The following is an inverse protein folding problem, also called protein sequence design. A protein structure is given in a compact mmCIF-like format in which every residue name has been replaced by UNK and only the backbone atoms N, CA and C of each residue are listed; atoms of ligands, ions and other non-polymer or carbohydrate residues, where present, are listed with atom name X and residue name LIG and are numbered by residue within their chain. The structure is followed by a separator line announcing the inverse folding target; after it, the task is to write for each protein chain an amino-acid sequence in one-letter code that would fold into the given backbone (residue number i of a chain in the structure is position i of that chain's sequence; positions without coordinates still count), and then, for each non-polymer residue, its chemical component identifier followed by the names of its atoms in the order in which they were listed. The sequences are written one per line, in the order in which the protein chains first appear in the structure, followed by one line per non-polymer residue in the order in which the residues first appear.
data_IF_345573208900
#
_entry.id   IF_345573208900
#
_cell.length_a   1.000
_cell.length_b   1.000
_cell.length_c   1.000
_cell.angle_alpha   90.00
_cell.angle_beta   90.00
_cell.angle_gamma   90.00
#
_symmetry.space_group_name_H-M   'P 1'
#
loop_
_entity.id
_entity.type
_entity.pdbx_description
1 polymer ?
#
# COMPACT_ATOMS: atom_id res chain seq x y z
N UNK A 1 -15.39 -6.97 -6.07
CA UNK A 1 -13.67 -6.97 -5.98
C UNK A 1 -13.18 -6.66 -5.33
N UNK A 2 -12.53 -6.85 -4.23
CA UNK A 2 -11.15 -6.10 -3.08
C UNK A 2 -10.75 -5.08 -3.55
N UNK A 3 -10.71 -4.01 -2.79
CA UNK A 3 -9.95 -2.75 -3.24
C UNK A 3 -8.47 -3.15 -3.05
N UNK A 4 -8.15 -3.69 -1.75
CA UNK A 4 -6.87 -3.42 -1.22
C UNK A 4 -6.19 -4.99 -2.45
N UNK A 5 -6.90 -6.02 -2.77
CA UNK A 5 -6.32 -7.18 -3.32
C UNK A 5 -6.42 -6.42 -4.73
N UNK A 6 -7.12 -5.80 -5.18
CA UNK A 6 -7.37 -5.18 -6.39
C UNK A 6 -4.98 -4.37 -6.67
N UNK A 7 -4.86 -3.73 -5.66
CA UNK A 7 -3.79 -3.14 -5.84
C UNK A 7 -2.54 -4.40 -5.97
N UNK A 8 -2.97 -5.67 -5.22
CA UNK A 8 -1.69 -6.19 -5.34
C UNK A 8 -2.08 -6.71 -6.35
N UNK A 9 -2.50 -7.60 -7.07
CA UNK A 9 -3.16 -7.99 -8.07
C UNK A 9 -2.72 -7.50 -9.72
N UNK A 10 -3.22 -5.95 -9.53
CA UNK A 10 -2.36 -5.24 -10.60
C UNK A 10 -1.12 -5.24 -10.79
N UNK A 11 -0.40 -5.66 -10.04
CA UNK A 11 1.57 -5.81 -9.91
C UNK A 11 1.55 -6.66 -10.65
N UNK A 12 0.73 -7.48 -11.20
CA UNK A 12 1.13 -9.11 -11.91
C UNK A 12 1.72 -8.13 -13.39
N UNK A 13 1.04 -7.47 -13.52
CA UNK A 13 1.50 -6.62 -14.88
C UNK A 13 3.07 -6.31 -14.78
N UNK A 14 3.45 -6.04 -13.89
CA UNK A 14 5.14 -5.38 -13.29
C UNK A 14 5.82 -7.17 -14.01
N UNK A 15 5.56 -7.83 -13.91
CA UNK A 15 6.07 -9.49 -13.72
C UNK A 15 6.24 -10.05 -12.38
N UNK A 16 5.99 -9.40 -11.40
CA UNK A 16 5.50 -9.80 -10.03
C UNK A 16 4.83 -11.07 -9.86
N UNK A 17 5.02 -12.20 -9.46
CA UNK A 17 4.31 -13.89 -9.54
C UNK A 17 3.90 -13.76 -8.07
N UNK A 18 4.37 -13.51 -7.04
CA UNK A 18 3.89 -13.89 -5.51
C UNK A 18 4.19 -12.94 -4.38
N UNK A 19 3.73 -11.51 -4.66
CA UNK A 19 4.94 -10.40 -4.06
C UNK A 19 4.50 -10.48 -2.68
N UNK A 20 5.38 -9.69 -1.73
CA UNK A 20 4.60 -9.14 -0.30
C UNK A 20 4.04 -7.64 -1.27
N UNK A 21 3.26 -7.46 -1.21
CA UNK A 21 2.58 -5.81 -0.96
C UNK A 21 2.89 -5.06 0.05
N UNK A 22 3.83 -4.12 -0.18
CA UNK A 22 3.81 -2.81 0.76
C UNK A 22 2.44 -1.93 0.20
N UNK A 23 1.32 -1.64 0.85
CA UNK A 23 0.05 -1.14 0.47
C UNK A 23 0.16 -0.09 1.24
N UNK A 24 0.69 1.66 0.70
CA UNK A 24 0.55 2.73 1.10
C UNK A 24 -0.68 3.53 0.50
N UNK A 25 -1.21 4.15 0.89
CA UNK A 25 -2.63 4.85 0.45
C UNK A 25 -2.70 5.97 1.07
N UNK A 26 -3.76 6.66 0.78
CA UNK A 26 -4.29 7.77 1.80
C UNK A 26 -5.05 7.49 3.18
N UNK A 27 -5.85 6.41 3.03
CA UNK A 27 -6.30 5.71 4.35
C UNK A 27 -5.56 4.25 4.81
N UNK A 28 -5.18 3.84 3.64
CA UNK A 28 -4.99 2.02 4.37
C UNK A 28 -2.71 2.44 4.11
N UNK A 29 -2.35 1.53 5.15
CA UNK A 29 -1.13 1.46 5.05
C UNK A 29 -0.91 -0.18 5.87
N UNK A 30 -0.77 -0.98 5.16
CA UNK A 30 -0.99 -2.69 4.99
C UNK A 30 0.05 -3.03 4.69
N UNK A 31 0.40 -4.53 4.84
CA UNK A 31 1.38 -5.20 4.33
C UNK A 31 0.88 -6.34 4.15
N UNK A 32 0.84 -6.59 3.30
CA UNK A 32 -0.34 -8.09 2.60
C UNK A 32 0.76 -9.10 2.08
N UNK A 33 0.27 -10.28 2.10
CA UNK A 33 1.26 -11.60 1.37
C UNK A 33 -0.32 -12.45 1.22
N UNK A 34 0.12 -13.05 0.33
CA UNK A 34 -0.81 -14.42 -0.05
C UNK A 34 -0.21 -15.83 0.87
N UNK A 35 -1.06 -15.91 1.46
CA UNK A 35 -0.24 -17.24 2.35
C UNK A 35 -1.28 -18.22 3.10
N UNK A 36 -1.21 -19.62 3.07
CA UNK A 36 -1.75 -20.45 3.57
C UNK A 36 -4.02 -20.25 2.95
N UNK A 37 -3.42 -20.06 1.58
CA UNK A 37 -4.70 -20.10 0.61
C UNK A 37 -5.36 -18.80 0.88
N UNK A 38 -5.01 -17.82 1.44
CA UNK A 38 -5.97 -16.66 1.22
C UNK A 38 -4.55 -15.25 1.46
N UNK A 39 -5.48 -13.79 1.10
CA UNK A 39 -4.27 -12.61 0.89
C UNK A 39 -4.67 -12.61 2.72
N UNK A 40 -4.02 -12.89 3.37
CA UNK A 40 -3.35 -11.74 4.76
C UNK A 40 -2.59 -10.73 5.06
N UNK A 41 -3.21 -9.94 6.16
CA UNK A 41 -2.12 -8.31 6.45
C UNK A 41 -1.70 -9.16 7.55
N UNK A 42 -0.30 -8.66 7.60
CA UNK A 42 0.99 -9.25 8.03
C UNK A 42 1.17 -7.62 9.11
N UNK A 43 0.70 -6.99 8.84
CA UNK A 43 1.08 -5.63 9.57
C UNK A 43 0.24 -4.47 8.98
N UNK A 44 -0.19 -3.67 9.82
CA UNK A 44 -1.27 -2.37 9.15
C UNK A 44 -0.76 -1.19 10.23
N UNK A 45 -1.22 0.11 9.93
CA UNK A 45 -1.50 1.12 11.00
C UNK A 45 -2.25 0.65 11.90
N UNK A 46 -1.94 0.80 13.17
CA UNK A 46 -2.98 1.23 14.62
C UNK A 46 -3.82 2.15 14.49
N UNK A 47 -3.68 3.17 13.27
CA UNK A 47 -4.15 4.39 13.84
C UNK A 47 -4.54 5.27 12.58
N UNK A 48 -3.65 5.67 12.11
CA UNK A 48 -4.04 6.58 10.26
C UNK A 48 -3.19 6.51 9.28
N UNK A 49 -3.68 6.10 8.01
CA UNK A 49 -3.14 5.53 6.88
C UNK A 49 -2.17 6.71 6.86
N UNK A 50 -0.73 6.53 5.84
CA UNK A 50 0.54 7.28 5.55
C UNK A 50 0.13 8.15 5.05
N UNK A 51 -0.77 8.26 4.12
CA UNK A 51 -1.02 9.36 2.77
C UNK A 51 -1.69 10.35 3.73
N UNK A 52 -2.50 10.18 4.81
CA UNK A 52 -3.41 10.99 5.37
C UNK A 52 -2.43 11.67 6.71
N UNK A 53 -1.59 10.50 6.89
CA UNK A 53 -0.38 11.57 7.99
C UNK A 53 0.26 12.43 7.19
N UNK A 54 0.55 12.04 6.12
CA UNK A 54 1.50 13.12 5.00
C UNK A 54 0.50 14.44 4.73
N UNK A 55 -0.55 14.24 4.32
CA UNK A 55 -1.75 15.63 3.83
C UNK A 55 -1.81 16.12 5.33
N UNK A 56 -1.93 15.41 6.24
CA UNK A 56 -1.91 16.20 7.88
C UNK A 56 -0.66 17.10 7.99
N UNK A 57 0.59 16.53 7.88
CA UNK A 57 1.26 17.57 8.22
C UNK A 57 1.54 18.52 7.13
N UNK A 58 1.34 18.57 6.16
CA UNK A 58 1.29 19.25 5.36
C UNK A 58 0.43 20.41 5.42
N UNK A 59 -1.20 19.88 5.69
CA UNK A 59 -1.84 20.76 6.55
C UNK A 59 -1.36 22.26 7.10
N UNK A 60 -1.25 21.50 8.61
CA UNK A 60 0.13 22.09 9.61
C UNK A 60 1.77 22.74 9.27
N UNK A 61 1.97 22.64 8.00
CA UNK A 61 2.63 23.52 7.15
C UNK A 61 2.48 24.55 6.76
N UNK A 62 0.73 24.72 6.55
CA UNK A 62 0.35 25.50 5.33
C UNK A 62 0.39 25.31 3.51
N UNK A 63 1.07 24.24 3.87
CA UNK A 63 1.08 23.49 1.95
C UNK A 63 -0.27 23.07 0.89
N UNK A 64 -1.31 22.81 1.82
CA UNK A 64 -2.37 22.70 1.38
C UNK A 64 -2.70 20.97 0.77
N UNK A 65 -3.96 20.48 0.34
CA UNK A 65 -3.48 19.58 -0.49
C UNK A 65 -3.54 19.76 -2.14
N UNK A 66 -2.98 18.09 -2.88
CA UNK A 66 -2.41 17.30 -2.24
C UNK A 66 -1.04 17.77 -1.56
N UNK A 67 -0.63 16.98 -0.59
CA UNK A 67 0.58 17.24 0.46
C UNK A 67 1.80 16.52 0.06
N UNK A 68 1.38 14.94 -0.58
CA UNK A 68 2.75 14.35 -0.55
C UNK A 68 3.57 14.58 -1.45
N UNK A 69 3.64 14.77 -3.06
CA UNK A 69 4.38 15.94 -3.96
C UNK A 69 5.08 17.08 -3.23
N UNK A 70 4.55 17.58 -2.13
CA UNK A 70 4.81 19.21 -1.72
C UNK A 70 6.18 19.19 -0.72
N UNK A 71 5.69 18.26 0.08
CA UNK A 71 6.51 17.43 1.31
C UNK A 71 7.77 16.63 0.29
N UNK A 72 7.14 15.84 -0.31
CA UNK A 72 8.41 15.32 -1.22
C UNK A 72 9.54 16.36 -1.94
N UNK A 73 8.94 17.35 -2.53
CA UNK A 73 10.13 18.42 -2.77
C UNK A 73 10.79 18.91 -1.81
N UNK A 74 10.26 19.35 -0.47
CA UNK A 74 11.14 19.66 0.61
C UNK A 74 12.07 19.43 1.21
N UNK A 75 11.43 17.94 1.54
CA UNK A 75 12.71 17.18 1.68
C UNK A 75 14.03 16.88 1.26
N UNK A 76 13.91 17.54 -0.08
CA UNK A 76 15.15 17.11 -1.12
C UNK A 76 16.00 18.41 -0.41
N UNK A 77 15.40 19.61 0.08
CA UNK A 77 16.27 20.87 0.13
C UNK A 77 16.37 20.14 2.28
N UNK A 78 15.99 19.90 2.90
CA UNK A 78 16.73 19.50 3.85
C UNK A 78 17.93 18.90 4.33
N UNK A 79 18.58 19.55 5.17
CA UNK A 79 20.15 19.55 5.13
C UNK A 79 20.65 18.53 6.82
N UNK A 80 19.39 18.60 7.93
CA UNK A 80 19.85 18.55 8.92
C UNK A 80 18.25 17.33 9.37
N UNK A 81 19.09 16.04 9.97
CA UNK A 81 18.25 15.44 10.52
C UNK A 81 17.72 15.62 11.98
N UNK A 82 16.36 15.93 12.27
CA UNK A 82 15.35 15.87 13.63
C UNK A 82 14.80 15.18 13.96
N UNK A 83 15.80 14.30 15.04
CA UNK A 83 14.73 13.08 15.83
C UNK A 83 13.44 13.19 15.52
N UNK A 84 12.66 12.09 15.34
CA UNK A 84 11.32 11.81 15.88
C UNK A 84 10.49 10.32 16.49
N UNK A 85 9.81 10.48 16.54
CA UNK A 85 9.30 9.35 17.34
C UNK A 85 9.17 7.71 16.31
N UNK A 86 9.78 6.79 16.98
CA UNK A 86 10.16 5.64 16.06
C UNK A 86 8.78 4.97 16.64
N UNK A 87 8.12 4.26 15.69
CA UNK A 87 6.64 3.69 16.31
C UNK A 87 6.16 2.62 15.50
N UNK A 88 7.36 1.30 15.77
CA UNK A 88 6.96 0.28 15.28
C UNK A 88 6.78 -0.70 16.71
N UNK A 89 5.28 -1.27 16.10
CA UNK A 89 4.88 -2.56 17.07
C UNK A 89 5.07 -4.19 16.66
N UNK A 90 5.95 -4.83 16.86
CA UNK A 90 6.01 -6.41 15.79
C UNK A 90 5.95 -6.11 14.28
N UNK A 91 4.97 -6.25 13.37
CA UNK A 91 4.70 -5.61 12.40
C UNK A 91 4.18 -4.59 11.92
N UNK A 92 3.16 -3.92 13.07
CA UNK A 92 2.38 -2.61 13.00
C UNK A 92 3.24 -1.34 12.79
N UNK A 93 2.24 -0.31 12.66
CA UNK A 93 2.92 0.88 12.98
C UNK A 93 1.93 2.12 13.46
N UNK A 94 2.27 2.82 14.28
CA UNK A 94 1.58 4.15 14.65
C UNK A 94 2.58 5.66 13.99
N UNK A 95 1.45 5.95 13.74
CA UNK A 95 1.99 7.49 13.04
C UNK A 95 1.33 8.49 13.63
N UNK A 96 0.30 8.53 14.44
CA UNK A 96 -0.01 9.78 14.97
C UNK A 96 0.50 10.49 16.32
N UNK A 97 1.07 9.70 16.72
CA UNK A 97 2.56 10.53 18.10
C UNK A 97 3.43 10.96 17.06
N UNK A 98 3.66 10.75 15.86
CA UNK A 98 4.80 11.42 14.88
C UNK A 98 4.58 12.51 14.15
N UNK A 99 2.70 12.73 14.02
CA UNK A 99 2.33 14.05 13.54
C UNK A 99 2.33 15.17 14.95
N UNK A 100 1.58 14.84 15.90
CA UNK A 100 1.86 15.68 17.24
C UNK A 100 3.19 16.15 17.23
N UNK A 101 4.39 15.25 17.24
CA UNK A 101 5.65 15.86 17.41
C UNK A 101 6.30 16.37 16.44
N UNK A 102 5.54 16.39 14.94
CA UNK A 102 5.82 17.71 13.88
C UNK A 102 5.09 18.63 14.12
N UNK A 103 4.52 18.90 14.32
CA UNK A 103 3.16 19.89 14.52
C UNK A 103 3.83 21.13 16.03
N UNK A 104 4.43 19.76 16.99
CA UNK A 104 4.99 20.87 18.04
C UNK A 104 6.23 21.64 17.75
N UNK A 105 7.10 20.73 16.48
CA UNK A 105 8.39 21.48 16.16
C UNK A 105 8.07 22.43 14.67
N UNK A 106 6.51 22.19 14.37
CA UNK A 106 6.58 23.61 13.17
C UNK A 106 5.95 25.09 14.30
N UNK A 107 5.56 24.67 15.12
CA UNK A 107 5.17 25.56 16.24
C UNK A 107 6.57 26.44 17.10
N UNK A 108 7.51 25.69 17.05
CA UNK A 108 8.72 25.79 17.53
C UNK A 108 9.78 26.60 16.82
N UNK A 109 9.37 26.42 15.55
CA UNK A 109 9.93 27.14 14.03
C UNK A 109 11.20 26.74 13.75
N UNK A 110 10.95 25.32 13.82
CA UNK A 110 11.89 24.19 12.73
C UNK A 110 12.12 24.86 11.61
N UNK A 111 13.20 24.61 10.69
CA UNK A 111 13.14 24.49 9.42
C UNK A 111 12.17 22.99 8.66
N UNK A 112 10.75 24.15 8.10
CA UNK A 112 10.22 22.54 7.16
C UNK A 112 10.61 21.83 6.71
N UNK A 113 11.75 22.19 5.68
CA UNK A 113 12.77 21.39 4.53
C UNK A 113 13.54 20.51 5.66
N UNK A 114 13.95 20.95 6.69
CA UNK A 114 14.51 19.51 7.41
C UNK A 114 13.38 18.61 8.45
N UNK A 115 12.10 19.24 8.59
CA UNK A 115 11.22 18.22 9.21
C UNK A 115 10.86 17.57 8.23
N UNK A 116 10.62 17.86 7.01
CA UNK A 116 9.91 17.39 5.51
C UNK A 116 10.73 15.65 5.42
N UNK A 117 12.22 16.32 5.34
CA UNK A 117 12.88 15.09 5.07
C UNK A 117 13.28 14.41 5.95
N UNK A 118 13.65 14.93 7.58
CA UNK A 118 13.24 13.89 9.04
C UNK A 118 12.10 12.91 9.00
N UNK A 119 11.15 13.39 8.42
CA UNK A 119 9.61 12.79 8.44
C UNK A 119 9.76 11.68 7.42
N UNK A 120 10.18 12.01 6.52
CA UNK A 120 10.57 10.63 5.47
C UNK A 120 11.39 9.89 5.80
N UNK A 121 12.47 10.29 6.10
CA UNK A 121 13.94 9.40 6.95
C UNK A 121 13.68 8.41 8.48
N UNK A 122 12.21 8.93 9.02
CA UNK A 122 11.52 8.23 10.00
C UNK A 122 10.41 7.25 9.77
N UNK A 123 9.97 7.95 8.57
CA UNK A 123 8.51 7.03 8.61
C UNK A 123 8.46 5.81 7.46
N UNK A 124 9.63 6.29 6.50
CA UNK A 124 9.71 5.42 5.32
C UNK A 124 10.42 4.05 5.80
N UNK A 125 11.61 4.14 6.46
CA UNK A 125 12.41 2.69 7.21
C UNK A 125 10.93 2.06 7.86
N UNK A 126 10.15 2.63 9.08
CA UNK A 126 9.31 2.22 9.66
C UNK A 126 8.18 1.30 8.90
N UNK A 127 8.27 1.79 7.39
CA UNK A 127 7.32 1.07 6.21
C UNK A 127 8.11 -0.37 5.95
N UNK A 128 9.30 0.21 5.92
CA UNK A 128 10.13 -0.90 5.05
C UNK A 128 10.24 -1.57 5.91
N UNK A 129 10.85 -1.92 7.42
CA UNK A 129 11.16 -2.67 8.10
C UNK A 129 9.96 -3.79 8.58
N UNK A 130 8.92 -3.45 8.49
CA UNK A 130 7.46 -3.97 9.03
C UNK A 130 7.38 -4.63 7.17
N UNK A 131 7.76 -4.31 6.02
CA UNK A 131 7.77 -5.42 4.76
C UNK A 131 8.63 -6.39 4.53
N UNK A 132 9.87 -5.56 5.21
CA UNK A 132 11.47 -6.86 5.49
C UNK A 132 10.72 -7.99 6.96
N UNK A 133 10.25 -7.53 7.94
CA UNK A 133 10.01 -8.32 8.72
C UNK A 133 9.07 -9.73 8.00
N UNK A 134 7.97 -9.14 7.34
CA UNK A 134 6.82 -9.78 6.34
C UNK A 134 7.82 -10.64 5.68
N UNK A 135 8.70 -10.03 4.38
CA UNK A 135 9.47 -10.33 3.66
C UNK A 135 10.21 -12.05 4.29
N UNK A 136 11.04 -12.29 5.56
CA UNK A 136 11.80 -12.79 6.34
C UNK A 136 10.72 -14.30 6.82
N UNK A 137 9.30 -13.40 7.27
CA UNK A 137 8.23 -14.36 8.49
C UNK A 137 7.92 -15.39 6.93
N UNK A 138 7.42 -15.05 5.88
CA UNK A 138 6.45 -15.37 4.88
C UNK A 138 7.80 -16.16 3.63
N UNK A 139 8.40 -16.06 4.02
CA UNK A 139 9.50 -17.13 2.99
C UNK A 139 9.82 -16.07 1.24
N UNK A 140 8.98 -15.02 1.31
CA UNK A 140 8.64 -14.48 -0.50
C UNK A 140 9.88 -13.94 -0.90
N UNK A 141 10.42 -13.93 -2.25
CA UNK A 141 11.64 -13.48 -2.43
C UNK A 141 10.96 -12.09 -3.42
N UNK A 142 9.59 -11.51 -3.53
CA UNK A 142 9.49 -10.08 -4.03
C UNK A 142 8.57 -9.37 -3.61
N UNK A 143 9.09 -7.96 -3.43
CA UNK A 143 8.51 -6.64 -2.94
C UNK A 143 8.10 -6.47 -4.22
N UNK A 144 6.72 -5.73 -3.66
CA UNK A 144 5.73 -4.68 -4.74
C UNK A 144 5.18 -3.71 -3.97
N UNK A 145 5.26 -2.14 -4.14
CA UNK A 145 4.24 -1.55 -3.95
C UNK A 145 3.13 -0.76 -4.34
N UNK A 146 2.45 -0.61 -3.59
CA UNK A 146 1.16 -0.06 -4.20
C UNK A 146 0.59 0.92 -3.34
N UNK A 147 -0.41 1.84 -3.47
CA UNK A 147 -1.33 3.01 -3.32
C UNK A 147 -0.19 4.05 -3.42
N UNK A 148 -1.12 5.30 -3.45
CA UNK A 148 -0.66 6.55 -3.95
C UNK A 148 0.40 7.18 -3.60
N UNK A 149 1.23 6.76 -1.87
CA UNK A 149 1.79 7.11 -1.25
C UNK A 149 3.53 6.42 -2.46
N UNK A 150 3.20 5.05 -2.52
CA UNK A 150 3.98 4.52 -3.24
C UNK A 150 4.60 5.09 -4.66
N UNK A 151 3.84 6.14 -4.98
CA UNK A 151 4.67 7.19 -6.19
C UNK A 151 5.61 8.05 -5.50
N UNK A 152 6.23 8.39 -4.40
CA UNK A 152 7.27 9.12 -3.50
C UNK A 152 8.37 8.62 -4.03
N UNK A 153 9.24 9.29 -4.76
CA UNK A 153 10.42 8.60 -5.08
C UNK A 153 11.64 7.96 -4.14
N UNK A 154 11.54 8.73 -3.05
CA UNK A 154 12.43 8.32 -1.98
C UNK A 154 11.79 6.89 -1.19
N UNK A 155 10.67 6.95 -0.84
CA UNK A 155 10.27 5.30 -0.74
C UNK A 155 10.58 4.48 -1.41
N UNK A 156 10.36 4.55 -2.69
CA UNK A 156 11.06 3.66 -4.13
C UNK A 156 12.57 3.36 -3.77
N UNK A 157 13.19 4.31 -3.81
CA UNK A 157 15.03 4.37 -3.39
C UNK A 157 15.03 3.37 -2.22
N UNK A 158 14.67 3.30 -1.09
CA UNK A 158 15.02 2.76 0.14
C UNK A 158 14.17 1.18 0.28
N UNK A 159 13.37 1.14 -0.75
CA UNK A 159 12.44 0.26 -0.86
C UNK A 159 12.98 -1.21 -1.86
N UNK A 160 13.92 -0.42 -2.57
CA UNK A 160 14.98 -0.98 -3.55
C UNK A 160 15.96 -1.46 -2.94
N UNK A 161 16.78 0.01 -2.12
CA UNK A 161 17.88 -0.29 -1.32
C UNK A 161 17.87 -1.89 -0.48
N UNK A 162 16.79 -1.57 0.63
CA UNK A 162 16.10 -2.94 0.96
C UNK A 162 15.90 -4.34 0.30
N UNK A 163 15.53 -4.22 -0.61
CA UNK A 163 14.94 -5.44 -1.58
C UNK A 163 16.13 -5.94 -2.03
N UNK A 164 17.56 -5.33 -2.62
CA UNK A 164 19.05 -5.81 -2.90
C UNK A 164 19.61 -5.99 -2.06
N UNK A 165 19.68 -5.80 -0.90
CA UNK A 165 20.82 -5.73 0.15
C UNK A 165 19.93 -7.37 1.08
N UNK A 166 18.64 -7.55 0.69
CA UNK A 166 17.99 -9.04 1.14
C UNK A 166 17.93 -10.02 -0.06
N UNK A 167 18.47 -9.68 -1.26
CA UNK A 167 18.41 -9.97 -2.70
C UNK A 167 16.56 -10.56 -3.03
N UNK A 168 15.86 -10.11 -3.04
CA UNK A 168 14.60 -9.77 -3.45
C UNK A 168 14.13 -8.89 -4.70
N UNK A 169 13.50 -9.20 -5.08
CA UNK A 169 13.15 -8.79 -6.47
C UNK A 169 12.00 -7.94 -6.31
N UNK A 170 12.32 -6.49 -6.34
CA UNK A 170 11.16 -5.25 -6.60
C UNK A 170 10.70 -5.01 -7.74
N UNK A 171 9.35 -4.88 -7.52
CA UNK A 171 8.61 -4.32 -8.39
C UNK A 171 7.45 -3.01 -7.81
N UNK A 172 7.52 -1.99 -8.72
CA UNK A 172 6.53 -1.33 -8.97
C UNK A 172 5.90 -0.81 -10.04
N UNK A 173 4.48 -0.72 -9.90
CA UNK A 173 3.68 -0.42 -11.41
C UNK A 173 3.63 1.03 -11.45
N UNK A 174 3.71 1.04 -12.89
CA UNK A 174 3.06 2.79 -12.91
C UNK A 174 2.17 3.49 -12.65
N UNK A 175 2.41 4.80 -12.23
CA UNK A 175 2.07 5.30 -11.30
C UNK A 175 0.62 5.77 -11.63
N UNK A 176 -0.19 5.36 -12.84
CA UNK A 176 -1.22 5.43 -13.54
C UNK A 176 -1.96 4.21 -12.35
N UNK A 177 -1.20 3.31 -12.08
CA UNK A 177 -1.64 1.73 -11.57
C UNK A 177 -0.99 2.22 -10.09
N UNK A 178 -0.79 2.51 -9.47
CA UNK A 178 -0.22 2.82 -8.31
C UNK A 178 -1.28 3.46 -7.39
N UNK A 179 -1.80 4.54 -8.17
CA UNK A 179 -3.50 5.74 -7.57
C UNK A 179 -4.69 4.87 -7.91
N UNK A 180 -5.68 4.73 -7.17
CA UNK A 180 -6.54 4.66 -7.43
C UNK A 180 -7.43 4.39 -8.70
N UNK A 181 -7.35 3.65 -9.26
CA UNK A 181 -7.93 3.43 -10.98
C UNK A 181 -9.04 2.28 -10.84
N UNK A 182 -10.14 2.20 -12.10
CA UNK A 182 -10.83 1.60 -12.62
C UNK A 182 -10.13 0.18 -12.70
N UNK A 183 -8.94 0.41 -13.57
CA UNK A 183 -8.24 -0.25 -14.96
C UNK A 183 -7.83 -1.81 -13.52
N UNK A 184 -7.54 -1.81 -12.44
CA UNK A 184 -7.07 -2.72 -11.38
C UNK A 184 -8.56 -3.35 -10.59
N UNK A 185 -9.33 -2.51 -10.42
CA UNK A 185 -10.76 -3.58 -10.51
C UNK A 185 -11.28 -4.23 -11.30
N UNK A 186 -11.00 -3.81 -12.68
CA UNK A 186 -11.35 -4.34 -14.09
C UNK A 186 -10.61 -5.62 -14.19
N UNK A 187 -8.77 -5.48 -13.96
CA UNK A 187 -8.12 -6.34 -13.69
C UNK A 187 -8.45 -7.73 -13.44
N UNK A 188 -8.94 -7.21 -11.60
CA UNK A 188 -8.89 -8.65 -10.39
C UNK A 188 -10.31 -9.06 -10.94
N UNK A 189 -11.17 -8.34 -11.76
CA UNK A 189 -12.53 -8.84 -11.98
C UNK A 189 -12.65 -9.76 -13.22
N UNK A 190 -11.87 -9.77 -14.46
CA UNK A 190 -11.18 -10.45 -15.29
C UNK A 190 -10.28 -11.89 -14.48
N UNK A 191 -10.10 -11.60 -13.65
CA UNK A 191 -8.90 -12.69 -13.29
C UNK A 191 -9.97 -13.95 -12.81
N UNK A 192 -11.20 -12.75 -11.56
CA UNK A 192 -11.94 -13.88 -10.75
C UNK A 192 -12.58 -14.63 -11.64
N UNK A 193 -13.44 -14.23 -12.56
CA UNK A 193 -14.35 -14.40 -13.59
C UNK A 193 -13.51 -15.32 -14.52
N UNK A 194 -12.73 -15.50 -14.84
CA UNK A 194 -12.03 -16.34 -15.69
C UNK A 194 -11.39 -18.16 -15.14
N UNK A 195 -10.99 -17.90 -13.92
CA UNK A 195 -11.17 -18.71 -12.35
C UNK A 195 -12.36 -19.61 -12.29
N UNK A 196 -13.46 -18.80 -12.17
CA UNK A 196 -14.77 -19.38 -12.01
C UNK A 196 -15.07 -19.87 -13.30
N UNK A 197 -15.14 -19.44 -14.12
CA UNK A 197 -15.98 -20.33 -15.49
C UNK A 197 -15.09 -21.49 -16.05
N UNK A 198 -13.98 -21.41 -15.52
CA UNK A 198 -12.99 -23.01 -15.65
C UNK A 198 -13.73 -23.99 -14.89
N UNK A 199 -14.10 -23.63 -13.60
CA UNK A 199 -14.56 -24.22 -12.72
C UNK A 199 -16.04 -25.39 -12.32
N UNK A 200 -16.86 -24.00 -13.38
CA UNK A 200 -18.35 -24.48 -13.53
C UNK A 200 -18.30 -25.13 -15.03
N UNK A 201 -19.18 -26.18 -15.11
CA UNK A 201 -19.53 -26.92 -16.28
C UNK A 201 -20.77 -25.85 -17.24
N UNK A 202 -20.92 -24.84 -17.56
CA UNK A 202 -21.45 -23.79 -18.09
C UNK A 202 -21.48 -23.56 -19.04
N UNK A 203 -22.49 -23.94 -19.42
CA UNK A 203 -23.27 -23.80 -20.86
C UNK A 203 -23.03 -22.28 -21.89
N UNK A 204 -22.17 -22.04 -22.61
CA UNK A 204 -21.87 -20.95 -23.04
C UNK A 204 -22.93 -20.69 -24.20
N UNK A 205 -24.10 -19.86 -24.04
CA UNK A 205 -24.73 -19.06 -24.91
C UNK A 205 -23.83 -18.33 -25.29
N UNK A 206 -23.51 -18.09 -26.08
CA UNK A 206 -22.66 -16.50 -26.60
C UNK A 206 -21.47 -15.83 -25.82
N UNK A 207 -20.75 -16.55 -25.37
CA UNK A 207 -19.38 -16.29 -24.59
C UNK A 207 -19.24 -15.51 -23.22
N UNK A 208 -20.89 -15.44 -23.06
CA UNK A 208 -21.23 -14.26 -21.94
C UNK A 208 -21.51 -15.59 -20.12
N UNK A 209 -20.90 -15.67 -19.65
CA UNK A 209 -21.38 -16.18 -18.29
C UNK A 209 -22.18 -15.32 -17.75
N UNK A 210 -23.20 -16.04 -17.52
CA UNK A 210 -24.98 -15.25 -16.54
C UNK A 210 -24.52 -15.70 -15.10
N UNK A 211 -23.80 -15.31 -14.72
CA UNK A 211 -24.22 -15.74 -13.25
C UNK A 211 -25.78 -15.28 -13.30
N UNK A 212 -26.51 -16.42 -12.47
CA UNK A 212 -27.96 -17.22 -12.34
C UNK A 212 -28.44 -15.93 -11.44
N UNK A 213 -30.05 -15.53 -11.36
CA UNK A 213 -30.41 -14.64 -10.56
C UNK A 213 -30.22 -14.41 -9.60
N UNK A 214 -29.75 -15.00 -8.76
CA UNK A 214 -29.27 -15.14 -7.17
C UNK A 214 -28.32 -14.25 -6.98
N UNK A 215 -27.31 -14.37 -7.88
CA UNK A 215 -25.82 -14.04 -7.77
C UNK A 215 -25.83 -12.17 -7.53
N UNK A 216 -26.94 -11.22 -8.44
CA UNK A 216 -27.12 -10.19 -8.28
C UNK A 216 -27.41 -9.45 -6.65
N UNK A 217 -28.46 -10.46 -6.68
CA UNK A 217 -29.55 -10.20 -5.00
C UNK A 217 -28.13 -10.07 -4.19
N UNK A 218 -27.05 -10.81 -4.00
CA UNK A 218 -26.26 -10.94 -3.09
C UNK A 218 -24.96 -9.85 -3.06
N UNK A 219 -25.44 -9.14 -4.38
CA UNK A 219 -24.16 -7.58 -4.36
C UNK A 219 -24.28 -7.10 -3.88
N UNK A 220 -23.72 -6.65 -2.20
CA UNK A 220 -23.93 -5.18 -1.68
C UNK A 220 -22.49 -4.32 -1.20
N UNK A 221 -22.56 -3.38 -1.24
CA UNK A 221 -21.28 -2.72 -1.02
C UNK A 221 -20.56 -3.60 0.70
N UNK A 222 -19.29 -3.69 0.30
CA UNK A 222 -18.73 -3.90 2.05
C UNK A 222 -17.85 -2.57 2.29
N UNK A 223 -18.01 -2.35 3.04
CA UNK A 223 -17.26 -1.10 3.78
C UNK A 223 -16.18 -1.09 4.28
N UNK A 224 -16.39 -2.19 4.98
CA UNK A 224 -15.09 -2.64 5.80
C UNK A 224 -14.53 -4.36 5.59
N UNK A 225 -14.87 -4.58 4.27
CA UNK A 225 -14.34 -5.60 3.85
C UNK A 225 -12.96 -6.18 3.94
N UNK A 226 -12.54 -6.91 4.73
CA UNK A 226 -11.50 -7.15 5.22
C UNK A 226 -10.60 -8.40 3.91
N UNK A 227 -9.22 -8.03 4.13
CA UNK A 227 -8.61 -8.65 3.05
C UNK A 227 -8.60 -10.15 3.08
N UNK A 228 -8.81 -10.87 3.80
CA UNK A 228 -9.00 -12.30 4.19
C UNK A 228 -10.20 -12.79 4.07
N UNK A 229 -11.25 -12.22 3.63
CA UNK A 229 -12.62 -12.50 3.47
C UNK A 229 -12.45 -13.32 1.74
N UNK A 230 -11.67 -12.39 1.25
CA UNK A 230 -11.53 -12.54 -0.23
C UNK A 230 -11.13 -14.42 -0.87
N UNK A 231 -12.06 -14.89 -0.68
CA UNK A 231 -11.80 -16.47 -1.65
C UNK A 231 -10.71 -16.20 -3.12
N UNK A 232 -9.72 -16.49 -3.06
CA UNK A 232 -8.65 -16.52 -3.87
C UNK A 232 -8.49 -18.34 -4.37
N UNK A 233 -9.32 -18.21 -5.54
CA UNK A 233 -9.79 -19.05 -6.25
C UNK A 233 -8.75 -19.13 -7.50
N UNK A 234 -7.90 -18.12 -7.53
CA UNK A 234 -6.89 -18.07 -9.13
C UNK A 234 -5.17 -18.33 -8.94
N UNK A 235 -5.20 -18.22 -7.99
CA UNK A 235 -3.52 -18.51 -7.18
C UNK A 235 -3.73 -20.48 -7.45
#
# INVERSE_FOLDING_TARGET
VNHCVAHLEIGRITGAKDPILLYCSGANTQVIAYASGKYRIFGETLDVGVGNFIDNFARYAGLGFPGGPKIEKLAKEGKEYIELPYKVKGMDIALSGILTNLRQKLEKRYKIEDLAYSMQETVFPMLIETAERAIAHVQKNELLLGGGVACNSRLQEMSKIMSEERGVKFFVPERSLLVDNGAMIAYLGEIIYLSESSKMSCSTKNGVVVWGKKGIEEIDIKPRQRTDEVNVTWK
#
